data_IF_037970106716
#
_entry.id   IF_037970106716
#
_cell.length_a   1.000
_cell.length_b   1.000
_cell.length_c   1.000
_cell.angle_alpha   90.00
_cell.angle_beta   90.00
_cell.angle_gamma   90.00
#
_symmetry.space_group_name_H-M   'P 1'
#
loop_
_entity.id
_entity.type
_entity.pdbx_description
1 polymer ?
#
# COMPACT_ATOMS: atom_id res chain seq x y z
N UNK A 1 13.72 -0.20 24.47
CA UNK A 1 14.57 0.69 23.25
C UNK A 1 13.73 -0.09 21.89
N UNK A 2 13.35 0.24 20.65
CA UNK A 2 12.53 -0.10 19.95
C UNK A 2 14.21 -1.06 18.98
N UNK A 3 13.23 -2.81 18.43
CA UNK A 3 14.75 -3.17 17.53
C UNK A 3 14.01 -3.85 16.04
N UNK A 4 12.64 -3.52 16.24
CA UNK A 4 12.19 -3.67 14.84
C UNK A 4 11.40 -2.92 14.72
N UNK A 5 11.61 -1.89 13.14
CA UNK A 5 10.54 -1.21 12.62
C UNK A 5 9.85 -1.30 11.77
N UNK A 6 8.51 -1.34 11.57
CA UNK A 6 8.04 -1.23 10.17
C UNK A 6 7.22 0.00 9.75
N UNK A 7 7.49 0.34 8.48
CA UNK A 7 6.77 1.48 7.95
C UNK A 7 5.49 0.54 7.03
N UNK A 8 4.26 1.02 6.98
CA UNK A 8 3.30 1.20 5.79
C UNK A 8 3.51 2.06 4.61
N UNK A 9 4.19 2.04 3.61
CA UNK A 9 3.96 2.50 2.43
C UNK A 9 2.88 1.86 1.66
N UNK A 10 2.30 2.99 0.59
CA UNK A 10 1.23 3.43 -0.21
C UNK A 10 1.44 4.19 -1.45
N UNK A 11 2.58 4.61 -1.30
CA UNK A 11 3.33 5.90 -2.39
C UNK A 11 2.45 6.66 -2.50
N UNK A 12 2.00 7.34 -1.59
CA UNK A 12 1.18 8.64 -0.97
C UNK A 12 2.47 9.59 -0.35
N UNK A 13 2.49 10.70 -0.71
CA UNK A 13 3.30 11.96 -0.09
C UNK A 13 3.05 11.51 1.71
N UNK A 14 2.28 11.63 2.46
CA UNK A 14 2.22 10.90 3.55
C UNK A 14 3.36 9.51 3.93
N UNK A 15 2.82 8.61 3.28
CA UNK A 15 3.88 7.63 3.50
C UNK A 15 5.61 7.79 3.11
N UNK A 16 5.77 8.29 2.33
CA UNK A 16 6.88 8.95 1.80
C UNK A 16 7.16 9.87 2.97
N UNK A 17 7.01 11.16 3.67
CA UNK A 17 7.32 11.01 4.91
C UNK A 17 7.56 10.04 5.92
N UNK A 18 6.69 9.10 6.13
CA UNK A 18 6.66 8.18 7.18
C UNK A 18 8.33 7.37 6.56
N UNK A 19 8.48 6.80 5.46
CA UNK A 19 9.71 6.59 5.37
C UNK A 19 10.58 7.23 5.78
N UNK A 20 11.11 8.15 4.86
CA UNK A 20 12.17 9.55 5.43
C UNK A 20 12.32 9.58 6.85
N UNK A 21 11.69 9.29 7.70
CA UNK A 21 11.43 9.67 9.05
C UNK A 21 12.03 8.19 9.75
N UNK A 22 11.40 6.84 8.87
CA UNK A 22 12.18 6.07 9.85
C UNK A 22 13.46 5.66 9.18
N UNK A 23 13.68 5.83 7.92
CA UNK A 23 14.96 5.78 7.51
C UNK A 23 16.03 7.11 8.45
N UNK A 24 15.46 7.89 8.76
CA UNK A 24 16.47 9.10 9.46
C UNK A 24 16.71 7.80 11.19
N UNK A 25 15.54 7.11 11.65
CA UNK A 25 15.54 6.62 12.87
C UNK A 25 16.65 5.53 12.44
N UNK A 26 16.59 4.64 11.48
CA UNK A 26 17.82 3.51 11.10
C UNK A 26 19.11 4.47 11.06
N UNK A 27 19.38 5.49 10.27
CA UNK A 27 20.52 5.84 10.56
C UNK A 27 21.05 6.29 11.91
N UNK A 28 20.36 7.21 12.85
CA UNK A 28 20.76 7.23 14.11
C UNK A 28 21.04 6.14 14.89
N UNK A 29 20.27 4.66 14.54
CA UNK A 29 20.07 3.56 14.94
C UNK A 29 20.50 2.44 14.34
N UNK A 30 21.62 2.63 13.94
CA UNK A 30 22.10 1.52 12.97
C UNK A 30 21.67 -0.05 13.02
N UNK A 31 21.54 -0.69 14.30
CA UNK A 31 21.42 -1.94 14.79
C UNK A 31 19.57 -2.02 15.09
N UNK A 32 18.97 -1.21 14.35
CA UNK A 32 17.80 -0.63 13.75
C UNK A 32 17.05 -2.24 12.79
N UNK A 33 16.34 -3.11 12.65
CA UNK A 33 15.76 -3.62 11.53
C UNK A 33 14.56 -2.75 11.17
N UNK A 34 14.34 -2.53 10.07
CA UNK A 34 13.62 -1.57 9.19
C UNK A 34 12.65 -2.26 8.05
N UNK A 35 11.85 -2.84 7.86
CA UNK A 35 10.91 -3.48 7.34
C UNK A 35 10.26 -2.40 6.31
N UNK A 36 9.84 -2.05 5.36
CA UNK A 36 8.71 -1.17 4.34
C UNK A 36 7.94 -2.42 4.02
N UNK A 37 6.85 -2.25 3.98
CA UNK A 37 5.56 -2.79 3.66
C UNK A 37 4.58 -2.19 2.83
N UNK A 38 4.67 -2.89 1.64
CA UNK A 38 2.90 -2.36 0.90
C UNK A 38 2.34 -3.77 0.68
N UNK A 39 0.70 -3.30 0.59
CA UNK A 39 0.11 -4.35 0.59
C UNK A 39 -0.86 -4.11 -1.03
N UNK A 40 -0.53 -5.04 -1.42
CA UNK A 40 -1.62 -5.22 -2.78
C UNK A 40 -2.87 -5.80 -2.53
N UNK A 41 -3.72 -4.68 -2.33
CA UNK A 41 -5.17 -4.88 -2.31
C UNK A 41 -5.47 -5.86 -3.18
N UNK A 42 -6.17 -6.82 -3.46
CA UNK A 42 -7.27 -7.53 -4.72
C UNK A 42 -8.03 -6.87 -4.30
N UNK A 43 -8.50 -5.89 -5.27
CA UNK A 43 -10.04 -6.09 -5.32
C UNK A 43 -10.71 -6.98 -6.09
N UNK A 44 -11.76 -7.15 -4.90
CA UNK A 44 -12.68 -8.20 -4.92
C UNK A 44 -13.09 -7.53 -6.49
N UNK A 45 -13.75 -6.62 -6.75
CA UNK A 45 -14.61 -6.27 -7.53
C UNK A 45 -14.66 -7.05 -9.04
N UNK A 46 -13.31 -8.13 -9.37
CA UNK A 46 -13.04 -8.53 -10.60
C UNK A 46 -14.31 -9.87 -10.96
N UNK A 47 -14.88 -10.10 -9.64
CA UNK A 47 -15.89 -11.18 -10.06
C UNK A 47 -17.28 -11.01 -9.61
N UNK A 48 -17.16 -9.49 -10.38
CA UNK A 48 -19.15 -9.89 -10.71
C UNK A 48 -19.18 -10.53 -11.64
N UNK A 49 -19.59 -11.67 -11.31
CA UNK A 49 -20.52 -11.99 -12.06
C UNK A 49 -21.70 -11.94 -12.41
N UNK A 50 -21.56 -10.92 -13.68
CA UNK A 50 -22.72 -10.44 -14.53
C UNK A 50 -23.46 -12.00 -14.67
N UNK A 51 -24.89 -12.02 -14.19
CA UNK A 51 -25.80 -13.11 -14.63
C UNK A 51 -26.09 -13.04 -15.57
N UNK A 52 -26.21 -13.50 -17.03
CA UNK A 52 -27.19 -13.03 -18.17
C UNK A 52 -28.77 -12.82 -17.90
N UNK A 53 -29.12 -11.75 -17.53
CA UNK A 53 -30.96 -11.29 -17.39
C UNK A 53 -31.17 -10.09 -16.60
N UNK A 54 -30.06 -9.06 -16.62
CA UNK A 54 -31.15 -7.87 -16.64
C UNK A 54 -30.79 -6.69 -17.15
N UNK A 55 -30.93 -6.74 -18.46
CA UNK A 55 -30.78 -5.16 -19.44
C UNK A 55 -31.98 -3.79 -19.41
N UNK A 56 -31.71 -3.50 -18.13
CA UNK A 56 -32.26 -1.78 -17.97
C UNK A 56 -31.85 -1.42 -17.28
N UNK A 57 -30.86 -0.66 -16.57
CA UNK A 57 -30.49 0.73 -16.18
C UNK A 57 -29.77 1.48 -16.66
N UNK A 58 -29.74 2.61 -17.32
CA UNK A 58 -29.06 3.30 -18.00
C UNK A 58 -27.87 3.77 -16.53
N UNK A 59 -26.62 3.84 -17.08
CA UNK A 59 -25.42 4.66 -15.73
C UNK A 59 -25.41 5.93 -16.55
N UNK A 60 -26.28 6.49 -15.42
CA UNK A 60 -25.58 7.85 -15.31
C UNK A 60 -24.29 8.22 -15.45
N UNK A 61 -23.34 8.63 -16.44
CA UNK A 61 -22.12 8.89 -15.97
C UNK A 61 -22.01 10.18 -14.95
N UNK A 62 -22.26 9.96 -13.77
CA UNK A 62 -22.03 11.17 -12.69
C UNK A 62 -21.53 10.49 -11.66
N UNK A 63 -20.23 10.74 -11.23
CA UNK A 63 -19.49 10.86 -10.25
C UNK A 63 -18.26 9.66 -10.31
N UNK A 64 -17.34 9.86 -11.74
CA UNK A 64 -15.41 9.55 -11.77
C UNK A 64 -15.21 10.75 -11.61
N UNK A 65 -14.92 10.75 -10.08
CA UNK A 65 -13.87 11.90 -9.32
C UNK A 65 -12.66 11.60 -10.22
N UNK A 66 -12.23 12.81 -11.00
CA UNK A 66 -11.61 13.17 -11.72
C UNK A 66 -9.77 12.61 -11.27
N UNK A 67 -9.34 12.47 -10.28
CA UNK A 67 -8.36 11.82 -9.52
C UNK A 67 -7.72 10.82 -9.76
N UNK A 68 -8.77 9.88 -10.11
CA UNK A 68 -8.31 8.82 -10.74
C UNK A 68 -7.76 8.47 -11.90
N UNK A 69 -8.19 9.62 -12.86
CA UNK A 69 -8.09 9.14 -14.46
C UNK A 69 -6.43 9.63 -14.05
N UNK A 70 -5.34 10.35 -13.63
CA UNK A 70 -4.23 10.54 -13.36
C UNK A 70 -3.19 9.43 -13.54
N UNK A 71 -3.91 8.49 -12.67
CA UNK A 71 -3.14 7.04 -12.46
C UNK A 71 -3.32 5.80 -13.13
N UNK A 72 -4.11 5.82 -14.47
CA UNK A 72 -4.00 4.75 -15.22
C UNK A 72 -3.34 4.55 -16.27
N UNK A 73 -2.20 3.45 -16.58
CA UNK A 73 -1.65 3.24 -17.11
C UNK A 73 -2.00 3.35 -19.01
N UNK A 74 -1.56 4.36 -19.57
CA UNK A 74 -2.27 4.12 -21.03
C UNK A 74 -1.45 2.77 -22.04
N UNK A 75 -2.94 2.04 -21.88
CA UNK A 75 -2.76 0.94 -22.64
C UNK A 75 -4.15 -0.07 -22.16
N UNK A 76 -4.84 0.21 -22.40
CA UNK A 76 -6.34 -1.24 -22.55
C UNK A 76 -7.42 -0.76 -24.34
N UNK A 77 -6.60 -1.00 -25.06
CA UNK A 77 -7.56 -0.85 -26.45
C UNK A 77 -6.41 -2.43 -26.93
N UNK A 78 -6.77 -3.05 -26.64
CA UNK A 78 -7.11 -4.44 -27.33
C UNK A 78 -8.55 -5.54 -27.18
N UNK A 79 -9.20 -5.22 -27.74
CA UNK A 79 -10.24 -6.18 -27.51
C UNK A 79 -10.10 -7.98 -28.05
N UNK A 80 -9.69 -8.85 -27.24
CA UNK A 80 -9.57 -9.83 -27.99
C UNK A 80 -9.60 -10.78 -26.28
N UNK A 81 -11.09 -11.47 -26.38
CA UNK A 81 -11.33 -12.51 -25.62
C UNK A 81 -10.65 -13.98 -25.78
N UNK A 82 -9.85 -13.52 -25.09
CA UNK A 82 -8.99 -15.32 -24.67
C UNK A 82 -9.14 -15.30 -23.40
N UNK A 83 -9.64 -16.30 -22.73
CA UNK A 83 -9.98 -17.21 -21.65
C UNK A 83 -8.46 -17.28 -21.20
N UNK A 84 -7.53 -16.81 -20.28
CA UNK A 84 -6.66 -16.78 -19.28
C UNK A 84 -6.87 -18.36 -18.29
N UNK A 85 -5.88 -18.77 -19.16
CA UNK A 85 -5.68 -20.57 -18.14
C UNK A 85 -5.47 -20.22 -16.63
N UNK A 86 -6.09 -20.75 -15.80
CA UNK A 86 -6.01 -20.89 -14.46
C UNK A 86 -4.47 -21.49 -13.94
N UNK A 87 -3.72 -21.93 -14.52
CA UNK A 87 -2.04 -22.44 -14.38
C UNK A 87 -1.21 -21.69 -14.50
N UNK A 88 -1.26 -20.08 -14.72
CA UNK A 88 -0.13 -19.24 -14.90
C UNK A 88 0.00 -18.81 -13.61
N UNK A 89 1.65 -19.29 -13.62
CA UNK A 89 2.31 -18.80 -12.18
C UNK A 89 1.76 -17.19 -12.22
N UNK A 90 1.07 -16.54 -11.18
CA UNK A 90 0.81 -15.86 -10.59
C UNK A 90 2.02 -14.21 -10.76
N UNK A 91 2.36 -13.66 -11.90
CA UNK A 91 3.10 -12.73 -12.16
C UNK A 91 3.00 -11.25 -10.94
N UNK A 92 4.00 -11.15 -10.56
CA UNK A 92 3.95 -9.97 -9.50
C UNK A 92 3.25 -8.87 -10.31
N UNK A 93 2.05 -8.24 -9.95
CA UNK A 93 1.50 -6.71 -10.87
C UNK A 93 2.46 -6.51 -11.59
N UNK A 94 2.32 -5.27 -12.39
CA UNK A 94 3.35 -4.23 -12.28
C UNK A 94 3.45 -3.16 -11.05
N UNK A 95 2.22 -3.10 -10.71
CA UNK A 95 2.58 -2.16 -9.32
C UNK A 95 3.38 -2.79 -8.53
N UNK A 96 3.23 -3.57 -8.25
CA UNK A 96 4.19 -4.38 -7.55
C UNK A 96 5.31 -3.66 -7.03
N UNK A 97 5.90 -4.43 -8.76
CA UNK A 97 6.89 -4.30 -9.52
C UNK A 97 7.81 -2.51 -9.27
N UNK A 98 6.81 -1.93 -9.22
CA UNK A 98 7.48 -0.40 -9.85
C UNK A 98 7.01 -0.14 -7.83
N UNK A 99 6.57 -0.70 -6.87
CA UNK A 99 6.23 0.04 -6.08
C UNK A 99 7.54 -0.67 -5.49
N UNK A 100 8.10 -1.88 -5.55
CA UNK A 100 9.19 -2.40 -4.72
C UNK A 100 10.56 -1.49 -5.77
N UNK A 101 10.29 -1.37 -6.87
CA UNK A 101 11.25 -0.50 -7.70
C UNK A 101 12.01 1.26 -6.95
N UNK A 102 10.57 2.07 -6.49
CA UNK A 102 10.53 3.12 -6.20
C UNK A 102 11.08 2.95 -4.19
N UNK A 103 10.72 2.15 -3.81
CA UNK A 103 11.36 1.71 -2.58
C UNK A 103 12.64 1.92 -2.71
N UNK A 104 13.15 1.11 -3.26
CA UNK A 104 14.55 0.26 -3.52
C UNK A 104 15.43 1.60 -3.99
N UNK A 105 15.03 2.32 -4.80
CA UNK A 105 15.22 3.56 -5.37
C UNK A 105 15.85 4.52 -4.71
N UNK A 106 14.91 4.92 -3.47
CA UNK A 106 14.82 5.68 -2.03
C UNK A 106 15.86 5.09 -1.09
N UNK A 107 16.03 4.12 -1.20
CA UNK A 107 16.88 3.39 -0.23
C UNK A 107 18.68 3.00 -0.90
N UNK A 108 18.96 3.22 -1.72
CA UNK A 108 19.94 3.29 -2.32
C UNK A 108 20.22 4.77 -2.46
N UNK A 109 19.68 6.04 -2.81
CA UNK A 109 19.80 7.10 -2.77
C UNK A 109 20.41 7.81 -1.07
N UNK A 110 19.85 7.35 -0.10
CA UNK A 110 19.47 6.94 1.54
C UNK A 110 21.10 6.26 1.83
N UNK A 111 21.50 5.11 0.82
CA UNK A 111 22.26 3.89 1.71
C UNK A 111 21.68 3.77 2.85
N UNK A 112 20.72 3.22 2.85
CA UNK A 112 19.73 2.60 3.85
C UNK A 112 19.90 1.09 3.73
N UNK A 113 19.99 0.49 4.45
CA UNK A 113 19.41 -1.26 4.42
C UNK A 113 18.32 -0.89 4.95
N UNK A 114 17.21 -2.14 4.10
CA UNK A 114 16.12 -2.34 4.92
C UNK A 114 15.20 -3.92 4.09
N UNK A 115 14.27 -4.36 4.75
CA UNK A 115 13.71 -5.52 4.38
C UNK A 115 12.45 -4.80 3.52
N UNK A 116 12.39 -5.09 2.18
CA UNK A 116 10.70 -4.32 0.93
C UNK A 116 9.99 -5.81 1.37
N UNK A 117 8.91 -5.43 1.75
CA UNK A 117 7.75 -6.96 1.29
C UNK A 117 6.59 -6.49 0.99
N UNK A 118 5.91 -7.33 0.43
CA UNK A 118 5.52 -7.14 -0.63
C UNK A 118 4.22 -8.16 0.40
N UNK A 119 3.32 -7.44 0.55
CA UNK A 119 1.71 -8.19 1.46
C UNK A 119 0.46 -8.41 0.58
N UNK A 120 -0.21 -9.42 0.41
CA UNK A 120 -1.31 -9.56 -0.11
C UNK A 120 -2.63 -9.25 0.68
N UNK A 121 -3.90 -8.59 -0.13
CA UNK A 121 -5.32 -8.06 1.01
C UNK A 121 -5.84 -7.50 1.51
N UNK A 122 -6.20 -7.38 2.94
CA UNK A 122 -6.84 -6.17 3.05
C UNK A 122 -5.40 -5.06 4.24
N UNK A 123 -5.21 -4.23 3.66
CA UNK A 123 -3.94 -3.05 4.84
C UNK A 123 -4.35 -3.46 6.08
N UNK A 124 -5.80 -2.95 6.59
CA UNK A 124 -6.19 -3.24 8.01
C UNK A 124 -6.30 -4.27 8.70
N UNK A 125 -6.32 -5.74 7.66
CA UNK A 125 -5.99 -6.80 8.44
C UNK A 125 -4.63 -7.48 8.61
N UNK A 126 -3.93 -7.49 7.50
CA UNK A 126 -2.55 -7.75 7.07
C UNK A 126 -1.86 -7.05 7.66
N UNK A 127 -1.69 -6.18 8.07
CA UNK A 127 -0.30 -5.12 8.43
C UNK A 127 -0.23 -5.45 10.37
N UNK A 128 -1.30 -5.79 10.38
CA UNK A 128 -1.40 -6.00 12.23
C UNK A 128 -0.88 -7.29 12.41
N UNK A 129 -1.73 -8.20 11.58
CA UNK A 129 -1.10 -9.80 11.57
C UNK A 129 0.25 -10.21 11.51
N UNK A 130 1.01 -9.35 10.12
CA UNK A 130 2.39 -9.20 10.16
C UNK A 130 3.41 -8.75 11.46
N UNK A 131 2.67 -7.72 11.90
CA UNK A 131 3.31 -7.08 13.12
C UNK A 131 3.52 -8.17 14.50
N UNK A 132 2.77 -8.41 14.92
CA UNK A 132 2.37 -9.73 15.62
C UNK A 132 3.15 -11.18 15.29
N UNK A 133 3.08 -11.54 13.76
CA UNK A 133 4.12 -12.39 13.50
C UNK A 133 5.37 -12.12 13.59
N UNK A 134 6.15 -11.00 12.88
CA UNK A 134 7.61 -10.81 12.79
C UNK A 134 7.83 -10.11 14.55
N UNK A 135 6.99 -9.53 15.95
CA UNK A 135 7.34 -9.18 16.58
C UNK A 135 7.81 -7.57 16.59
N UNK A 136 7.06 -6.98 15.41
CA UNK A 136 7.53 -5.58 15.36
C UNK A 136 7.45 -4.78 16.67
N UNK A 137 8.07 -3.53 16.99
CA UNK A 137 7.99 -2.92 18.08
C UNK A 137 7.54 -1.74 17.45
N UNK A 138 7.37 -1.27 16.60
CA UNK A 138 7.19 0.39 16.35
C UNK A 138 6.40 0.01 14.90
N UNK A 139 5.38 0.61 14.45
CA UNK A 139 4.58 0.83 12.88
C UNK A 139 4.85 2.44 13.06
N UNK A 140 5.25 2.73 11.82
CA UNK A 140 5.42 4.05 11.18
C UNK A 140 4.40 4.06 10.51
N UNK A 141 3.59 4.95 10.40
CA UNK A 141 2.63 5.59 8.92
C UNK A 141 2.61 7.32 8.83
N UNK A 142 1.90 7.63 8.00
CA UNK A 142 1.69 8.73 7.58
C UNK A 142 0.18 9.08 8.33
N UNK A 143 0.05 10.25 8.40
CA UNK A 143 -1.32 10.90 8.79
C UNK A 143 -2.66 10.87 7.81
N UNK A 144 -2.07 11.09 6.06
CA UNK A 144 -3.25 10.65 4.99
C UNK A 144 -2.17 9.92 4.29
N UNK A 145 -3.43 9.26 3.43
CA UNK A 145 -2.71 8.39 2.66
C UNK A 145 -3.45 9.16 1.09
N UNK A 146 -3.25 8.67 -0.17
CA UNK A 146 -3.69 9.29 -1.10
C UNK A 146 -4.82 10.15 -1.29
N UNK A 147 -5.50 10.31 -0.32
CA UNK A 147 -6.74 11.36 -0.34
C UNK A 147 -6.51 13.00 0.03
N UNK A 148 -5.10 13.42 0.60
CA UNK A 148 -4.40 14.42 0.35
C UNK A 148 -5.12 15.43 0.87
N UNK A 149 -6.57 15.13 1.63
CA UNK A 149 -7.19 16.42 2.09
C UNK A 149 -7.00 16.61 3.52
N UNK A 150 -6.50 17.77 3.63
CA UNK A 150 -6.53 18.53 5.41
C UNK A 150 -5.71 17.98 6.16
N UNK A 151 -4.68 18.77 6.12
CA UNK A 151 -3.33 18.51 7.29
C UNK A 151 -3.75 18.32 8.35
N UNK A 152 -4.81 18.30 9.18
CA UNK A 152 -5.26 18.20 10.55
C UNK A 152 -5.84 16.64 10.59
N UNK A 153 -6.62 16.02 9.51
CA UNK A 153 -7.17 14.44 9.70
C UNK A 153 -6.21 13.71 9.36
N UNK A 154 -6.19 12.66 10.56
CA UNK A 154 -5.39 11.08 10.20
C UNK A 154 -6.79 10.10 9.18
N UNK A 155 -6.13 9.50 8.14
CA UNK A 155 -6.41 9.26 7.09
C UNK A 155 -7.28 7.86 7.92
N UNK A 156 -8.02 7.26 7.41
CA UNK A 156 -8.93 5.95 7.54
C UNK A 156 -8.10 4.70 7.72
N UNK A 157 -6.98 4.43 7.23
CA UNK A 157 -6.56 3.52 7.19
C UNK A 157 -5.08 3.39 8.52
N UNK A 158 -4.73 4.63 8.48
CA UNK A 158 -4.06 5.06 9.42
C UNK A 158 -4.44 5.02 11.24
N UNK A 159 -5.62 5.70 10.93
CA UNK A 159 -6.47 5.55 12.18
C UNK A 159 -6.74 4.24 12.55
N UNK A 160 -7.25 3.36 11.66
CA UNK A 160 -7.46 1.95 12.16
C UNK A 160 -5.87 1.16 12.24
N UNK A 161 -5.31 1.42 11.95
CA UNK A 161 -3.93 1.20 12.24
C UNK A 161 -3.53 1.18 13.58
N UNK A 162 -3.53 2.92 13.98
CA UNK A 162 -3.20 3.17 15.52
C UNK A 162 -4.04 2.48 16.74
N UNK A 163 -5.45 2.04 16.06
CA UNK A 163 -6.27 1.87 16.98
C UNK A 163 -6.00 0.07 17.34
N UNK A 164 -5.16 -0.83 16.02
CA UNK A 164 -5.49 -1.97 15.66
C UNK A 164 -4.05 -2.49 15.95
N UNK A 165 -3.39 -1.75 15.74
CA UNK A 165 -1.82 -2.83 15.74
C UNK A 165 -1.46 -2.77 17.72
N UNK A 166 -0.98 -4.34 17.09
CA UNK A 166 -0.21 -4.82 18.64
C UNK A 166 1.11 -4.26 18.77
N UNK A 167 1.16 -3.29 18.15
CA UNK A 167 3.08 -2.12 18.84
C UNK A 167 2.29 -0.94 18.77
N UNK A 168 3.48 -0.11 18.96
CA UNK A 168 3.10 1.31 19.32
C UNK A 168 3.58 1.46 17.60
N UNK A 169 2.64 2.76 17.81
CA UNK A 169 2.07 3.37 16.61
C UNK A 169 2.45 5.03 16.36
N UNK A 170 3.54 4.92 15.34
CA UNK A 170 4.29 6.78 15.08
C UNK A 170 3.37 7.09 13.63
N UNK A 171 2.68 8.27 13.99
CA UNK A 171 1.62 8.72 13.15
C UNK A 171 2.47 10.06 12.55
N UNK A 172 3.26 10.13 11.40
CA UNK A 172 4.40 10.72 10.63
C UNK A 172 3.35 11.94 10.01
N UNK A 173 3.71 13.59 10.29
CA UNK A 173 2.45 14.60 9.95
C UNK A 173 3.22 15.39 8.57
#
# INVERSE_FOLDING_TARGET
>A
MFKKIAVAYDGSEGSRIALDQAMELKRDFPELHLSIIYVNEETEESIGFMSPGDASAPVTSADIDSTYAQFMPYGIGDNNGGRVPRDTPVRPSEFSKHMHNSIQQLLDEKKIEADILALDGNVSKTIPAFIEEQKVDLLVVGNSGKSGLQKFFIGSVSKKLLKESPCSVLVVK
#
